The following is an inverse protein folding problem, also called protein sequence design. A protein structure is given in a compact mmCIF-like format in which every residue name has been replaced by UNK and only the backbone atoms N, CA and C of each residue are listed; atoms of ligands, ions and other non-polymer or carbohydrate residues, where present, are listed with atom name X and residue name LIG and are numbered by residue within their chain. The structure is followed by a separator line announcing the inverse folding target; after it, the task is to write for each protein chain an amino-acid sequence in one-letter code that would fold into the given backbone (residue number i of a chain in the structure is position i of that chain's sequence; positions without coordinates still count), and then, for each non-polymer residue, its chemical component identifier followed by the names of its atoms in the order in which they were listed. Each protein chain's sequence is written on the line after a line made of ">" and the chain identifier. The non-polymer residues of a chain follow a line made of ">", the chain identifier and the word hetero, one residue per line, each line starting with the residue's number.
data_IF_288474720950
#
_entry.id   IF_288474720950
#
_cell.length_a   1.000
_cell.length_b   1.000
_cell.length_c   1.000
_cell.angle_alpha   90.00
_cell.angle_beta   90.00
_cell.angle_gamma   90.00
#
_symmetry.space_group_name_H-M   'P 1'
#
loop_
_entity.id
_entity.type
_entity.pdbx_description
1 polymer ?
#
# COMPACT_ATOMS: atom_id res chain seq x y z
N UNK A 1 -25.71 -13.05 13.68
CA UNK A 1 -24.58 -13.22 13.14
C UNK A 1 -23.47 -12.56 13.53
N UNK A 2 -22.46 -13.90 14.12
CA UNK A 2 -21.10 -13.24 14.58
C UNK A 2 -20.40 -13.18 13.23
N UNK A 3 -20.11 -11.89 12.70
CA UNK A 3 -19.04 -11.88 11.78
C UNK A 3 -17.47 -11.89 12.97
N UNK A 4 -16.85 -13.08 12.94
CA UNK A 4 -15.90 -13.41 13.09
C UNK A 4 -14.64 -12.83 12.07
N UNK A 5 -14.32 -11.34 13.01
CA UNK A 5 -13.22 -10.71 12.03
C UNK A 5 -12.39 -11.25 11.51
N UNK A 6 -11.96 -11.62 10.52
CA UNK A 6 -10.67 -11.93 9.96
C UNK A 6 -9.47 -11.31 9.94
N UNK A 7 -8.68 -11.34 10.32
CA UNK A 7 -7.57 -11.18 10.71
C UNK A 7 -6.69 -10.48 9.08
N UNK A 8 -6.54 -9.00 9.48
CA UNK A 8 -5.99 -8.51 8.15
C UNK A 8 -4.81 -8.23 8.49
N UNK A 9 -3.97 -8.38 6.89
CA UNK A 9 -2.78 -7.97 6.65
C UNK A 9 -2.34 -6.72 7.81
N UNK A 10 -3.10 -5.80 7.63
CA UNK A 10 -2.73 -4.96 8.60
C UNK A 10 -2.56 -4.91 10.27
N UNK A 11 -3.66 -5.72 10.75
CA UNK A 11 -3.13 -6.84 12.29
C UNK A 11 -2.20 -6.88 12.41
N UNK A 12 -1.45 -7.68 11.28
CA UNK A 12 -0.29 -8.34 11.58
C UNK A 12 0.93 -7.52 11.44
N UNK A 13 0.93 -6.46 10.47
CA UNK A 13 1.82 -5.41 10.45
C UNK A 13 1.87 -4.33 11.81
N UNK A 14 0.71 -4.06 12.38
CA UNK A 14 0.18 -3.29 13.41
C UNK A 14 0.98 -4.24 14.64
N UNK A 15 0.91 -5.55 14.78
CA UNK A 15 1.22 -6.29 15.70
C UNK A 15 3.12 -6.25 15.74
N UNK A 16 3.77 -5.99 14.43
CA UNK A 16 5.51 -6.30 14.27
C UNK A 16 5.86 -4.92 14.95
N UNK A 17 5.10 -3.89 14.29
CA UNK A 17 5.18 -2.50 14.96
C UNK A 17 5.22 -2.55 16.54
N UNK A 18 4.19 -2.64 17.22
CA UNK A 18 4.25 -2.88 18.64
C UNK A 18 5.87 -4.16 18.93
N UNK A 19 5.70 -5.17 18.71
CA UNK A 19 7.14 -5.91 18.89
C UNK A 19 7.89 -5.87 18.87
N UNK A 20 8.80 -4.89 17.78
CA UNK A 20 9.49 -4.59 16.92
C UNK A 20 9.54 -3.22 16.48
N UNK A 21 9.39 -2.04 17.23
CA UNK A 21 9.42 -0.47 16.58
C UNK A 21 10.90 0.01 16.16
N UNK A 22 11.79 -0.99 16.43
CA UNK A 22 13.28 -0.04 16.39
C UNK A 22 13.61 -0.97 15.46
N UNK A 23 13.22 -2.32 14.87
CA UNK A 23 14.13 -2.90 13.96
C UNK A 23 13.95 -2.05 12.56
N UNK A 24 14.56 -2.27 11.54
CA UNK A 24 14.42 -1.64 10.02
C UNK A 24 13.80 -2.98 9.38
N UNK A 25 12.22 -1.73 8.85
CA UNK A 25 11.40 -2.29 8.17
C UNK A 25 11.87 -2.31 6.50
N UNK A 26 12.33 -1.56 6.34
CA UNK A 26 12.34 -1.22 4.62
C UNK A 26 13.91 -0.52 4.71
N UNK A 27 14.82 -0.55 3.57
CA UNK A 27 16.10 0.00 3.60
C UNK A 27 16.03 0.54 1.70
N UNK A 28 16.43 1.36 1.57
CA UNK A 28 16.84 1.80 -0.05
C UNK A 28 18.21 2.46 0.32
N UNK A 29 19.07 1.88 -0.09
CA UNK A 29 20.56 2.03 -0.50
C UNK A 29 21.09 2.33 1.07
N UNK A 30 21.05 4.10 1.29
CA UNK A 30 21.83 4.29 2.93
C UNK A 30 20.43 4.64 3.54
N UNK A 31 19.15 4.87 3.42
CA UNK A 31 18.19 5.64 4.42
C UNK A 31 17.39 4.35 4.28
N UNK A 32 17.00 4.58 5.51
CA UNK A 32 16.07 3.24 6.43
C UNK A 32 15.07 3.73 7.17
N UNK A 33 14.26 3.08 7.29
CA UNK A 33 12.51 3.20 7.89
C UNK A 33 13.10 2.06 9.38
N UNK A 34 12.52 2.26 10.51
CA UNK A 34 12.27 1.56 11.36
C UNK A 34 11.00 1.52 10.98
N UNK A 35 10.67 -0.15 11.66
CA UNK A 35 9.08 -0.64 12.00
C UNK A 35 7.86 0.67 12.54
N UNK A 36 8.64 1.60 13.83
CA UNK A 36 7.90 2.80 14.03
C UNK A 36 7.71 3.91 13.62
N UNK A 37 8.76 4.11 12.35
CA UNK A 37 9.13 5.81 11.51
C UNK A 37 8.00 5.45 10.48
N UNK A 38 8.16 3.84 10.09
CA UNK A 38 7.18 3.83 8.67
C UNK A 38 5.77 2.98 9.08
N UNK A 39 5.34 3.27 10.15
CA UNK A 39 3.44 3.22 11.01
C UNK A 39 3.08 4.47 11.00
N UNK A 40 4.03 5.42 11.29
CA UNK A 40 3.74 6.37 11.87
C UNK A 40 3.75 7.88 11.19
N UNK A 41 4.79 7.44 9.70
CA UNK A 41 4.45 7.70 8.29
C UNK A 41 3.54 7.75 7.63
N UNK A 42 3.08 6.27 7.42
CA UNK A 42 2.05 5.66 6.88
C UNK A 42 0.51 6.55 7.43
N UNK A 43 0.57 6.70 8.97
CA UNK A 43 -0.66 6.99 9.39
C UNK A 43 -0.78 8.40 9.10
N UNK A 44 -0.22 9.64 9.31
CA UNK A 44 -0.05 10.47 9.34
C UNK A 44 -0.38 11.00 7.31
N UNK A 45 0.21 10.27 6.34
CA UNK A 45 -0.24 9.84 5.14
C UNK A 45 -1.96 9.49 5.00
N UNK A 46 -2.31 8.57 5.58
CA UNK A 46 -3.74 7.86 6.28
C UNK A 46 -4.90 9.05 6.03
N UNK A 47 -3.87 9.85 7.24
CA UNK A 47 -4.94 11.00 7.82
C UNK A 47 -5.17 11.86 6.75
N UNK A 48 -4.03 12.15 6.51
CA UNK A 48 -4.29 12.82 4.77
C UNK A 48 -5.05 12.68 3.42
N UNK A 49 -5.33 11.71 3.54
CA UNK A 49 -5.95 11.21 2.71
C UNK A 49 -7.36 11.05 2.58
N UNK A 50 -7.22 10.73 4.26
CA UNK A 50 -8.93 10.87 4.74
C UNK A 50 -9.15 12.32 4.73
N UNK A 51 -8.66 13.67 5.33
CA UNK A 51 -8.77 14.85 5.10
C UNK A 51 -9.31 15.65 3.71
N UNK A 52 -8.76 14.61 2.62
CA UNK A 52 -8.79 14.96 1.17
C UNK A 52 -9.71 14.11 0.79
N UNK A 53 -10.80 13.48 1.43
CA UNK A 53 -11.65 12.66 0.91
C UNK A 53 -11.54 11.54 0.32
N UNK A 54 -10.72 10.64 1.07
CA UNK A 54 -10.73 9.19 0.39
C UNK A 54 -11.92 8.30 1.57
N UNK A 55 -12.36 7.66 1.00
CA UNK A 55 -13.65 6.78 1.11
C UNK A 55 -13.37 5.59 1.02
N UNK A 56 -14.29 4.71 2.27
CA UNK A 56 -14.01 3.11 2.81
C UNK A 56 -14.35 2.58 1.32
N UNK A 57 -13.61 1.44 1.30
CA UNK A 57 -13.15 0.62 -0.30
C UNK A 57 -13.21 1.46 -1.66
N UNK A 58 -12.35 2.60 -1.75
CA UNK A 58 -12.05 3.38 -2.80
C UNK A 58 -10.82 3.35 -3.21
N UNK A 59 -10.84 2.40 -4.40
CA UNK A 59 -9.33 2.31 -5.07
C UNK A 59 -8.54 3.69 -5.37
N UNK A 60 -7.59 3.57 -4.32
CA UNK A 60 -6.84 5.11 -4.69
C UNK A 60 -5.18 3.92 -5.48
N UNK A 61 -4.95 4.52 -6.39
CA UNK A 61 -3.99 4.38 -7.51
C UNK A 61 -2.47 5.25 -6.87
N UNK A 62 -1.80 4.26 -6.93
CA UNK A 62 0.15 4.28 -6.50
C UNK A 62 0.71 4.60 -7.87
N UNK A 63 1.25 5.78 -7.94
CA UNK A 63 2.16 5.86 -9.06
C UNK A 63 3.90 5.70 -8.45
N UNK A 64 4.42 5.05 -8.86
CA UNK A 64 5.65 4.64 -7.98
C UNK A 64 6.61 3.77 -9.17
N UNK A 65 7.55 4.09 -8.48
CA UNK A 65 9.09 2.76 -8.60
C UNK A 65 9.46 2.18 -7.06
N UNK A 66 10.07 1.22 -7.81
CA UNK A 66 10.68 0.65 -5.75
C UNK A 66 11.75 1.88 -5.42
N UNK A 67 11.02 2.34 -4.07
CA UNK A 67 11.90 3.20 -3.21
C UNK A 67 11.09 2.46 -1.85
N UNK A 68 11.49 3.62 -1.55
CA UNK A 68 11.23 2.78 0.37
C UNK A 68 9.45 3.68 0.66
N UNK A 69 9.57 4.96 0.03
CA UNK A 69 8.01 5.85 0.26
C UNK A 69 7.29 4.84 -0.77
N UNK A 70 7.21 3.89 -1.39
CA UNK A 70 6.58 3.11 -1.75
C UNK A 70 5.29 2.17 -1.14
N UNK A 71 6.42 1.64 0.35
CA UNK A 71 6.18 1.23 1.24
C UNK A 71 4.88 1.97 2.02
N UNK A 72 5.30 3.24 2.28
CA UNK A 72 4.73 4.20 2.93
C UNK A 72 3.32 4.35 2.75
N UNK A 73 3.28 4.98 0.85
CA UNK A 73 2.22 4.37 0.29
C UNK A 73 1.26 3.85 0.41
N UNK A 74 1.73 2.54 0.26
CA UNK A 74 0.80 1.24 0.64
C UNK A 74 0.26 1.14 1.54
N UNK A 75 0.61 1.46 2.83
CA UNK A 75 0.44 0.99 4.42
C UNK A 75 -0.24 2.30 4.33
N UNK A 76 -0.71 3.65 3.84
CA UNK A 76 -1.38 4.79 3.91
C UNK A 76 -2.70 4.98 3.57
N UNK A 77 -2.56 4.29 2.15
CA UNK A 77 -4.09 3.53 1.49
C UNK A 77 -4.74 2.81 2.41
N UNK A 78 -3.99 1.62 2.60
CA UNK A 78 -4.62 0.37 3.50
C UNK A 78 -5.46 1.40 5.22
N UNK A 79 -4.18 1.78 5.47
CA UNK A 79 -4.50 2.49 6.45
C UNK A 79 -6.32 3.59 7.26
N UNK A 80 -5.98 4.21 5.21
CA UNK A 80 -7.37 5.14 5.20
C UNK A 80 -8.63 3.94 4.82
N UNK A 81 -8.25 3.07 5.11
CA UNK A 81 -9.30 1.89 5.01
C UNK A 81 -9.82 2.23 3.21
N UNK A 82 -8.74 2.25 2.15
CA UNK A 82 -8.95 2.57 0.99
C UNK A 82 -8.16 1.24 0.17
N UNK A 83 -8.71 0.83 -1.10
CA UNK A 83 -8.03 -0.45 -1.73
C UNK A 83 -7.01 0.50 -2.59
N UNK A 84 -5.17 -0.48 -3.00
CA UNK A 84 -4.38 -0.24 -3.45
C UNK A 84 -4.54 -0.45 -4.68
N UNK A 85 -3.81 0.17 -5.51
CA UNK A 85 -3.32 -0.42 -6.64
C UNK A 85 -2.37 0.42 -7.59
N UNK A 86 -1.54 -1.00 -7.64
CA UNK A 86 0.04 -0.35 -8.53
C UNK A 86 -0.01 -0.02 -9.57
N UNK A 87 0.54 1.39 -9.91
CA UNK A 87 0.92 2.01 -10.88
C UNK A 87 2.65 1.96 -11.57
N UNK A 88 3.44 1.51 -12.31
CA UNK A 88 4.79 1.11 -12.51
C UNK A 88 5.06 2.64 -13.29
N UNK A 89 5.91 3.29 -12.72
CA UNK A 89 6.06 4.77 -13.51
C UNK A 89 6.88 4.83 -14.19
N UNK A 90 8.02 3.78 -14.33
CA UNK A 90 9.23 3.25 -15.00
C UNK A 90 9.15 2.50 -15.93
N UNK A 91 7.91 1.74 -16.16
CA UNK A 91 7.82 0.78 -16.81
C UNK A 91 6.86 0.56 -17.75
N UNK A 92 5.52 1.30 -17.25
CA UNK A 92 4.57 1.51 -18.52
C UNK A 92 4.62 2.75 -19.08
N UNK A 93 3.94 2.25 -19.95
CA UNK A 93 3.04 3.82 -21.55
C UNK A 93 2.53 4.50 -20.73
N UNK A 94 2.44 5.59 -20.74
CA UNK A 94 1.63 6.55 -20.43
C UNK A 94 -0.24 6.20 -20.70
N UNK A 95 -0.34 5.67 -21.73
CA UNK A 95 -1.98 5.09 -22.18
C UNK A 95 -2.20 4.71 -21.48
N UNK A 96 -1.35 3.32 -20.95
CA UNK A 96 -1.57 2.22 -19.54
C UNK A 96 -1.91 2.88 -18.25
N UNK A 97 -0.95 3.69 -18.31
CA UNK A 97 -1.22 4.60 -16.60
C UNK A 97 -2.87 5.38 -17.03
N UNK A 98 -3.20 5.65 -17.71
CA UNK A 98 -4.49 6.43 -18.09
C UNK A 98 -5.73 5.61 -18.34
N UNK A 99 -5.74 4.69 -18.68
CA UNK A 99 -6.22 3.43 -18.56
C UNK A 99 -6.78 3.27 -17.39
N UNK A 100 -5.79 2.46 -16.62
CA UNK A 100 -6.29 2.00 -15.27
C UNK A 100 -6.81 3.03 -14.35
N UNK A 101 -6.18 4.69 -14.84
CA UNK A 101 -6.56 5.65 -13.48
C UNK A 101 -8.51 5.65 -13.97
N UNK A 102 -8.91 5.43 -15.42
CA UNK A 102 -9.82 6.07 -15.76
C UNK A 102 -10.96 4.38 -15.38
N UNK A 103 -10.01 3.48 -15.59
CA UNK A 103 -11.33 2.64 -15.32
C UNK A 103 -11.58 2.07 -13.47
N UNK A 104 -10.51 2.85 -12.42
CA UNK A 104 -10.64 2.85 -11.09
C UNK A 104 -11.54 4.11 -10.86
N UNK A 105 -11.64 4.84 -11.57
CA UNK A 105 -12.83 6.48 -11.91
C UNK A 105 -11.59 7.29 -10.64
N UNK A 106 -9.99 7.32 -10.81
CA UNK A 106 -9.49 7.67 -10.00
C UNK A 106 -9.64 9.31 -9.64
N UNK A 107 -10.08 9.75 -8.68
CA UNK A 107 -10.00 11.14 -8.67
C UNK A 107 -9.04 11.81 -7.51
N UNK A 108 -8.49 10.81 -6.69
CA UNK A 108 -6.88 11.19 -6.06
C UNK A 108 -5.80 9.79 -6.15
N UNK A 109 -4.93 10.61 -6.49
CA UNK A 109 -3.69 9.61 -6.82
C UNK A 109 -2.56 9.83 -5.82
N UNK A 110 -1.95 8.85 -5.13
CA UNK A 110 -0.68 8.42 -4.55
C UNK A 110 0.44 8.68 -5.61
N UNK A 111 1.45 9.06 -4.82
CA UNK A 111 2.52 9.22 -5.89
C UNK A 111 4.02 9.49 -5.14
N UNK A 112 5.18 8.92 -5.80
CA UNK A 112 6.32 8.70 -5.01
C UNK A 112 7.22 9.92 -6.63
N UNK A 113 8.64 9.96 -6.27
CA UNK A 113 9.20 10.92 -7.18
C UNK A 113 8.44 12.10 -7.99
N UNK A 114 8.75 12.42 -8.81
CA UNK A 114 8.25 13.64 -9.48
C UNK A 114 7.08 13.55 -9.87
N UNK A 115 6.01 14.78 -9.59
CA UNK A 115 4.32 14.64 -9.85
C UNK A 115 4.30 14.81 -11.37
N UNK A 116 3.34 13.63 -11.56
CA UNK A 116 2.68 13.38 -12.83
C UNK A 116 1.75 14.98 -13.08
N UNK A 117 2.00 15.35 -14.05
CA UNK A 117 0.31 16.50 -14.49
C UNK A 117 -0.82 15.61 -14.75
N UNK A 118 -1.66 15.14 -13.87
CA UNK A 118 -3.06 15.34 -13.87
C UNK A 118 -4.29 16.04 -13.17
N UNK A 119 -4.42 17.15 -14.31
CA UNK A 119 -4.82 18.58 -13.53
C UNK A 119 -6.24 18.15 -13.19
N UNK A 120 -6.84 16.65 -13.32
CA UNK A 120 -8.22 16.34 -13.22
C UNK A 120 -8.58 15.60 -11.27
N UNK A 121 -6.80 15.82 -10.97
CA UNK A 121 -6.76 14.49 -10.12
C UNK A 121 -6.33 15.42 -8.91
N UNK A 122 -6.60 15.42 -7.37
CA UNK A 122 -5.90 15.35 -6.42
C UNK A 122 -4.30 14.30 -6.04
N UNK A 123 -3.25 14.90 -6.24
CA UNK A 123 -2.19 14.32 -6.27
C UNK A 123 -1.34 14.61 -4.88
N UNK A 124 -1.21 13.35 -4.03
CA UNK A 124 -0.66 13.31 -2.55
C UNK A 124 0.52 12.82 -2.92
N UNK A 125 1.35 13.39 -2.19
CA UNK A 125 3.17 12.88 -2.25
C UNK A 125 3.01 11.54 -1.22
N UNK A 126 3.97 10.58 -1.67
CA UNK A 126 4.22 10.00 -0.33
C UNK A 126 5.51 10.09 0.44
N UNK A 127 6.42 10.85 -0.46
CA UNK A 127 7.91 11.37 0.22
C UNK A 127 7.70 12.17 1.31
N UNK A 128 6.61 12.94 1.33
CA UNK A 128 6.15 13.88 2.52
C UNK A 128 6.28 13.62 3.57
N UNK A 129 7.71 13.77 4.58
CA UNK A 129 8.25 13.55 5.20
C UNK A 129 7.40 13.65 6.73
N UNK A 130 6.14 14.27 6.95
CA UNK A 130 5.33 14.21 7.70
C UNK A 130 5.02 13.25 9.10
N UNK A 131 5.68 13.47 10.30
CA UNK A 131 5.11 12.49 11.35
C UNK A 131 4.08 13.40 12.03
N UNK A 132 2.76 13.15 12.67
CA UNK A 132 1.70 13.49 13.84
C UNK A 132 2.64 12.82 14.60
N UNK A 133 2.71 13.78 15.61
CA UNK A 133 3.38 13.02 17.25
C UNK A 133 1.40 12.75 17.94
N UNK A 134 0.54 13.39 17.40
CA UNK A 134 -0.54 13.50 18.38
C UNK A 134 -1.41 12.50 17.70
N UNK A 135 -1.25 11.80 16.76
CA UNK A 135 -1.94 10.57 16.15
C UNK A 135 -2.26 10.09 17.11
N UNK A 136 -2.92 9.88 17.58
CA UNK A 136 -3.42 8.12 18.46
C UNK A 136 -3.35 6.98 17.50
N UNK A 137 -2.74 5.76 17.85
CA UNK A 137 -2.93 4.57 17.22
C UNK A 137 -4.16 4.01 17.18
N UNK A 138 -5.38 4.90 17.89
CA UNK A 138 -6.75 4.03 18.07
C UNK A 138 -7.34 4.71 17.25
N UNK A 139 -7.48 5.78 16.32
CA UNK A 139 -8.72 5.54 14.87
C UNK A 139 -8.82 4.55 14.30
N UNK A 140 -10.31 3.96 14.96
CA UNK A 140 -10.21 2.58 14.00
C UNK A 140 -11.03 2.97 13.44
N UNK A 141 -10.61 3.03 11.84
CA UNK A 141 -10.68 2.88 10.87
C UNK A 141 -11.53 1.32 9.96
N UNK A 142 -12.75 1.88 9.55
CA UNK A 142 -13.40 0.03 8.95
C UNK A 142 -12.27 -0.50 7.80
N UNK A 143 -11.57 -1.43 8.22
CA UNK A 143 -10.99 -2.33 6.59
C UNK A 143 -11.77 -2.97 5.94
N UNK A 144 -11.69 -2.26 4.48
CA UNK A 144 -12.43 -3.12 3.56
C UNK A 144 -11.97 -4.64 3.60
N UNK A 145 -12.61 -5.46 2.63
CA UNK A 145 -12.44 -6.90 2.19
C UNK A 145 -11.15 -6.41 1.63
N UNK A 146 -11.14 -6.27 0.37
CA UNK A 146 -10.53 -6.01 -0.90
C UNK A 146 -9.27 -5.31 -0.14
N UNK A 147 -7.86 -5.04 -0.23
CA UNK A 147 -6.75 -4.80 -0.27
C UNK A 147 -6.24 -4.26 -1.01
N UNK A 148 -6.08 -5.40 -2.50
CA UNK A 148 -5.47 -4.20 -3.58
C UNK A 148 -6.41 -4.33 -4.84
N UNK A 149 -6.33 -3.98 -5.91
CA UNK A 149 -6.79 -4.21 -7.00
C UNK A 149 -5.12 -3.79 -7.97
N UNK A 150 -4.78 -5.42 -8.56
CA UNK A 150 -3.57 -5.76 -9.64
C UNK A 150 -4.31 -5.77 -10.71
N UNK A 151 -4.03 -4.69 -11.98
CA UNK A 151 -4.27 -4.77 -13.73
C UNK A 151 -3.46 -5.73 -14.49
N UNK A 152 -4.01 -6.94 -14.47
CA UNK A 152 -3.06 -7.86 -15.66
C UNK A 152 -3.04 -7.89 -17.10
N UNK A 153 -2.28 -7.92 -17.94
CA UNK A 153 -2.37 -8.43 -19.33
C UNK A 153 -3.76 -8.83 -20.05
N UNK A 154 -4.75 -8.77 -20.13
CA UNK A 154 -5.65 -9.69 -20.33
C UNK A 154 -5.50 -10.82 -21.35
N UNK A 155 -5.79 -11.62 -21.62
CA UNK A 155 -5.50 -12.38 -23.16
C UNK A 155 -6.67 -11.65 -24.00
N UNK A 156 -7.69 -10.73 -23.76
CA UNK A 156 -8.74 -10.47 -24.76
C UNK A 156 -8.43 -8.89 -24.76
N UNK A 157 -7.05 -8.54 -24.56
CA UNK A 157 -6.28 -6.93 -25.14
C UNK A 157 -7.32 -5.92 -23.82
N UNK A 158 -8.35 -5.78 -23.01
CA UNK A 158 -8.44 -5.95 -22.07
C UNK A 158 -7.64 -6.13 -20.62
N UNK A 159 -7.35 -5.33 -19.81
CA UNK A 159 -6.41 -5.59 -18.51
C UNK A 159 -7.96 -5.91 -17.62
N UNK A 160 -8.34 -6.97 -16.68
CA UNK A 160 -8.35 -7.51 -15.42
C UNK A 160 -7.93 -6.45 -14.36
N UNK A 161 -8.81 -6.13 -13.48
CA UNK A 161 -8.05 -6.17 -11.95
C UNK A 161 -8.41 -7.36 -11.28
N UNK A 162 -7.41 -8.10 -10.63
CA UNK A 162 -7.40 -9.14 -9.80
C UNK A 162 -7.28 -8.97 -8.48
N UNK A 163 -8.83 -8.98 -7.85
CA UNK A 163 -8.94 -8.79 -6.34
C UNK A 163 -8.22 -9.48 -5.47
N UNK A 164 -7.55 -8.47 -4.14
CA UNK A 164 -6.85 -9.34 -3.54
C UNK A 164 -7.30 -8.73 -2.22
N UNK A 165 -7.83 -9.83 -1.21
CA UNK A 165 -8.44 -9.39 -0.23
C UNK A 165 -7.50 -9.55 1.05
N UNK A 166 -8.00 -8.51 2.11
CA UNK A 166 -6.86 -8.21 3.29
C UNK A 166 -6.39 -9.71 4.14
N UNK A 167 -7.44 -10.77 4.11
CA UNK A 167 -7.50 -11.86 4.15
C UNK A 167 -6.80 -13.14 4.23
N UNK A 168 -6.43 -12.81 2.67
CA UNK A 168 -6.14 -13.58 2.05
C UNK A 168 -4.48 -13.18 1.63
N UNK A 169 -4.28 -12.10 2.03
CA UNK A 169 -3.02 -11.29 2.31
C UNK A 169 -2.24 -12.40 3.57
N UNK A 170 -3.31 -11.99 4.48
CA UNK A 170 -3.48 -12.53 6.20
C UNK A 170 -2.73 -13.66 6.17
N UNK A 171 -3.54 -14.70 5.57
CA UNK A 171 -3.12 -16.03 5.94
C UNK A 171 -1.77 -16.89 4.78
N UNK A 172 -1.89 -16.18 3.36
CA UNK A 172 -0.93 -16.29 2.97
C UNK A 172 1.09 -15.90 3.65
N UNK A 173 0.38 -14.99 4.33
CA UNK A 173 2.42 -14.51 5.35
C UNK A 173 2.40 -15.39 6.27
N UNK A 174 0.93 -15.65 7.02
CA UNK A 174 0.92 -16.81 7.89
C UNK A 174 1.21 -18.13 7.99
N UNK A 175 1.26 -18.49 6.45
CA UNK A 175 1.22 -19.88 6.35
C UNK A 175 2.29 -20.51 6.53
N UNK A 176 2.42 -21.97 6.91
CA UNK A 176 3.54 -22.55 7.16
C UNK A 176 4.16 -22.86 5.70
N UNK A 177 3.46 -22.51 4.48
CA UNK A 177 4.14 -23.07 3.45
C UNK A 177 5.00 -21.39 2.53
N UNK A 178 5.00 -20.76 3.71
CA UNK A 178 5.37 -19.84 3.23
C UNK A 178 6.29 -18.83 4.06
N UNK A 179 6.17 -19.31 5.10
CA UNK A 179 6.67 -18.84 6.53
C UNK A 179 8.17 -20.20 6.47
N UNK A 180 8.66 -19.61 5.74
CA UNK A 180 10.25 -19.69 5.37
C UNK A 180 10.95 -19.64 6.86
N UNK A 181 10.38 -20.06 7.91
CA UNK A 181 11.27 -19.78 9.49
C UNK A 181 11.68 -18.03 9.52
N UNK A 182 11.24 -17.35 8.84
CA UNK A 182 11.25 -15.74 9.12
C UNK A 182 11.71 -15.50 10.27
N UNK A 183 12.65 -14.88 10.22
CA UNK A 183 13.46 -14.29 11.72
C UNK A 183 13.40 -12.90 11.77
N UNK A 184 13.53 -11.66 12.52
CA UNK A 184 13.79 -10.38 12.61
C UNK A 184 15.27 -10.27 12.04
N UNK A 185 15.88 -11.11 12.07
CA UNK A 185 17.36 -11.16 11.53
C UNK A 185 17.87 -11.06 10.13
N UNK A 186 16.69 -11.75 9.29
CA UNK A 186 16.65 -12.09 8.22
C UNK A 186 15.93 -10.95 7.33
N UNK A 187 16.64 -10.99 5.96
CA UNK A 187 16.19 -9.26 5.09
C UNK A 187 15.92 -10.04 3.75
N UNK A 188 14.89 -9.64 3.57
CA UNK A 188 14.40 -10.05 1.96
C UNK A 188 13.97 -8.66 1.10
N UNK A 189 14.61 -9.04 -0.02
CA UNK A 189 15.20 -8.05 -1.22
C UNK A 189 13.50 -8.59 -2.18
N UNK A 190 13.17 -6.97 -1.91
CA UNK A 190 12.19 -6.78 -3.41
C UNK A 190 12.37 -6.97 -4.81
N UNK A 191 12.20 -7.77 -5.40
CA UNK A 191 13.14 -7.96 -7.07
C UNK A 191 11.91 -7.48 -7.80
N UNK A 192 11.06 -7.83 -7.40
CA UNK A 192 9.53 -7.87 -8.45
C UNK A 192 9.13 -6.18 -9.17
N UNK A 193 8.37 -5.98 -10.32
CA UNK A 193 7.90 -5.04 -10.47
C UNK A 193 6.71 -4.91 -9.11
N UNK A 194 6.89 -3.59 -9.11
CA UNK A 194 5.76 -2.52 -8.61
C UNK A 194 4.21 -3.45 -8.63
N UNK A 195 4.18 -3.59 -9.81
CA UNK A 195 2.88 -3.93 -10.54
C UNK A 195 2.19 -5.28 -11.05
N UNK A 196 3.18 -6.13 -10.19
CA UNK A 196 3.16 -7.59 -10.01
C UNK A 196 3.23 -8.62 -9.07
N UNK A 197 2.51 -8.84 -9.29
CA UNK A 197 1.50 -9.93 -7.64
C UNK A 197 2.89 -11.04 -7.40
N UNK A 198 3.67 -11.25 -7.89
CA UNK A 198 4.86 -12.05 -7.29
C UNK A 198 4.36 -13.59 -6.50
N UNK A 199 3.12 -14.18 -7.88
CA UNK A 199 2.27 -15.26 -7.68
C UNK A 199 3.25 -16.42 -8.11
#
# INVERSE_FOLDING_TARGET
>A
MNHQHSLSVLDLFQNVCRFFPNNIAVQDGAETLSYRVLDRRSSALAKRLRDNGVRHSQVIPLITNSCLCMVVGILAILKAGAIYTPIDREQWPKERIVDVLRRTDASIVVYTGPKVDLPSMVMIDAEENEIDESLDDEEMVLIPELAALIFTSGTTGKPKGVEIKHSSLANFVTSPHFNYDVTPEDRVLLVLSVAFDGK
#
